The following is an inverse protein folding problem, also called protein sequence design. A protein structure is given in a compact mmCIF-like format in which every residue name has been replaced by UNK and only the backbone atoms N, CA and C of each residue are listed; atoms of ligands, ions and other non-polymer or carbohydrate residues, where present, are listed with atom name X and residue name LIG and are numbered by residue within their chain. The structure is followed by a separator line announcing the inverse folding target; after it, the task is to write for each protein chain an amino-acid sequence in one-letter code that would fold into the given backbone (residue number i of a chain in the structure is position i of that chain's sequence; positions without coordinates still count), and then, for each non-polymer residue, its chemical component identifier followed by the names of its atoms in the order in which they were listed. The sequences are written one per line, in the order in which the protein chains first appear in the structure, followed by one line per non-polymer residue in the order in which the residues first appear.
data_IF_558794750381
#
_entry.id   IF_558794750381
#
_cell.length_a   1.000
_cell.length_b   1.000
_cell.length_c   1.000
_cell.angle_alpha   90.00
_cell.angle_beta   90.00
_cell.angle_gamma   90.00
#
_symmetry.space_group_name_H-M   'P 1'
#
loop_
_entity.id
_entity.type
_entity.pdbx_description
1 polymer ?
#
# COMPACT_ATOMS: atom_id res chain seq x y z
N UNK A 1 10.17 -8.97 -13.54
CA UNK A 1 9.45 -8.04 -12.31
C UNK A 1 10.50 -8.45 -10.72
N UNK A 2 10.29 -7.07 -10.60
CA UNK A 2 10.74 -6.87 -9.41
C UNK A 2 9.91 -6.49 -8.33
N UNK A 3 10.12 -7.51 -6.97
CA UNK A 3 9.00 -7.18 -6.01
C UNK A 3 10.13 -6.29 -4.75
N UNK A 4 9.46 -5.37 -4.14
CA UNK A 4 10.12 -4.89 -3.23
C UNK A 4 8.38 -3.94 -1.86
N UNK A 5 9.02 -4.53 -0.72
CA UNK A 5 7.95 -4.19 0.43
C UNK A 5 8.12 -2.45 0.38
N UNK A 6 6.74 -1.88 0.57
CA UNK A 6 6.90 -0.71 0.91
C UNK A 6 6.84 -0.15 2.42
N UNK A 7 7.64 0.55 3.01
CA UNK A 7 7.91 1.23 4.14
C UNK A 7 7.46 2.80 4.56
N UNK A 8 6.50 3.50 5.01
CA UNK A 8 6.10 4.72 5.05
C UNK A 8 6.45 5.15 6.84
N UNK A 9 6.74 6.21 7.00
CA UNK A 9 6.72 6.88 8.39
C UNK A 9 5.72 7.17 9.10
N UNK A 10 5.03 6.45 10.03
CA UNK A 10 4.20 6.64 11.05
C UNK A 10 4.09 7.94 11.46
N UNK A 11 3.07 8.56 11.18
CA UNK A 11 2.76 9.78 11.69
C UNK A 11 2.66 10.16 13.81
N UNK A 12 2.48 8.90 14.32
CA UNK A 12 2.74 8.85 15.49
C UNK A 12 3.45 8.94 16.08
N UNK A 13 4.38 7.54 15.81
CA UNK A 13 5.13 7.29 16.42
C UNK A 13 6.85 7.64 15.57
N UNK A 14 7.04 8.09 14.65
CA UNK A 14 7.63 8.73 13.50
C UNK A 14 8.60 7.31 13.45
N UNK A 15 8.12 6.26 13.59
CA UNK A 15 9.08 5.00 12.98
C UNK A 15 8.53 4.16 11.86
N UNK A 16 9.25 3.67 10.58
CA UNK A 16 8.96 2.73 9.89
C UNK A 16 7.92 2.40 9.91
N UNK A 17 6.89 2.14 9.00
CA UNK A 17 5.96 0.87 9.25
C UNK A 17 5.47 0.63 7.43
N UNK A 18 5.10 -0.88 7.80
CA UNK A 18 4.78 -1.17 5.95
C UNK A 18 3.16 -1.45 6.41
N UNK A 19 1.81 -0.88 5.75
CA UNK A 19 0.62 -1.20 5.67
C UNK A 19 -0.05 -2.57 5.79
N UNK A 20 -0.15 -3.44 6.47
CA UNK A 20 -0.60 -4.84 6.03
C UNK A 20 -2.34 -4.83 6.41
N UNK A 21 -2.81 -5.48 5.65
CA UNK A 21 -3.83 -6.46 5.71
C UNK A 21 -4.36 -7.84 6.84
N UNK A 22 -4.52 -7.44 8.04
CA UNK A 22 -4.66 -8.55 9.06
C UNK A 22 -5.97 -9.22 8.66
N UNK A 23 -6.88 -9.29 8.41
CA UNK A 23 -7.51 -10.25 7.85
C UNK A 23 -8.23 -9.69 6.57
N UNK A 24 -9.07 -10.54 6.01
CA UNK A 24 -10.15 -10.14 4.42
C UNK A 24 -10.68 -8.89 4.83
N UNK A 25 -10.98 -8.41 3.72
CA UNK A 25 -12.13 -7.34 3.31
C UNK A 25 -13.11 -7.71 3.56
N UNK A 26 -14.32 -7.84 4.31
CA UNK A 26 -15.72 -8.20 4.48
C UNK A 26 -16.22 -7.07 3.83
N UNK A 27 -17.42 -7.40 3.44
CA UNK A 27 -18.53 -7.06 2.49
C UNK A 27 -19.74 -7.52 2.52
N UNK A 28 -20.91 -6.76 2.70
CA UNK A 28 -21.94 -7.25 3.68
C UNK A 28 -23.05 -6.43 3.22
N UNK A 29 -24.54 -6.26 3.12
CA UNK A 29 -25.75 -5.96 3.40
C UNK A 29 -26.25 -5.74 4.74
N UNK A 30 -26.80 -4.24 4.72
CA UNK A 30 -27.87 -4.35 6.36
C UNK A 30 -29.05 -4.21 4.77
N UNK A 31 -30.26 -4.85 5.41
CA UNK A 31 -31.12 -5.43 4.66
C UNK A 31 -32.02 -4.55 5.59
N UNK A 32 -33.05 -3.59 4.86
CA UNK A 32 -34.01 -2.93 5.47
C UNK A 32 -35.20 -3.35 6.57
N UNK A 33 -35.41 -4.54 6.00
CA UNK A 33 -36.78 -5.08 6.59
C UNK A 33 -36.26 -6.50 7.25
N UNK A 34 -34.92 -7.10 7.15
CA UNK A 34 -34.63 -8.42 8.09
C UNK A 34 -33.56 -8.28 7.98
N UNK A 35 -33.15 -9.54 8.87
CA UNK A 35 -31.69 -9.42 8.93
C UNK A 35 -30.65 -10.54 7.45
N UNK A 36 -29.82 -9.92 7.52
CA UNK A 36 -29.00 -11.21 6.33
C UNK A 36 -27.87 -10.93 6.44
N UNK A 37 -27.36 -12.12 6.96
CA UNK A 37 -26.22 -12.33 7.77
C UNK A 37 -25.28 -13.18 6.00
N UNK A 38 -25.01 -12.01 5.24
CA UNK A 38 -24.32 -13.12 3.90
C UNK A 38 -23.30 -11.95 3.91
N UNK A 39 -22.19 -12.17 3.66
CA UNK A 39 -20.75 -11.44 3.76
C UNK A 39 -20.04 -11.99 2.72
N UNK A 40 -18.80 -11.19 1.72
CA UNK A 40 -18.23 -11.83 1.12
C UNK A 40 -17.00 -11.63 1.10
N UNK A 41 -15.54 -12.24 1.44
CA UNK A 41 -14.13 -11.80 0.87
C UNK A 41 -13.84 -11.28 0.35
N UNK A 42 -13.17 -10.19 0.03
CA UNK A 42 -12.94 -9.02 -1.57
C UNK A 42 -11.46 -8.94 -0.90
N UNK A 43 -10.48 -9.16 -1.76
CA UNK A 43 -9.07 -8.41 -1.54
C UNK A 43 -9.41 -6.70 -1.95
N UNK A 44 -8.04 -5.98 -1.10
CA UNK A 44 -8.30 -5.00 -0.81
C UNK A 44 -6.88 -4.84 -2.20
N UNK A 45 -6.52 -3.53 -3.20
CA UNK A 45 -5.93 -3.60 -4.04
C UNK A 45 -5.03 -2.81 -3.04
N UNK A 46 -3.38 -2.36 -3.20
CA UNK A 46 -2.41 -2.10 -2.82
C UNK A 46 -2.57 -0.33 -3.17
N UNK A 47 -2.96 -0.27 -3.93
CA UNK A 47 -3.28 1.66 -3.81
C UNK A 47 -4.29 2.06 -2.91
N UNK A 48 -5.70 1.00 -2.61
CA UNK A 48 -6.66 1.01 -1.77
C UNK A 48 -6.33 0.79 -0.29
N UNK A 49 -5.09 -0.21 -0.16
CA UNK A 49 -4.77 -0.31 1.50
C UNK A 49 -3.56 0.84 1.96
N UNK A 50 -2.88 1.57 0.28
CA UNK A 50 -2.09 2.36 1.22
C UNK A 50 -3.39 3.73 1.38
N UNK A 51 -4.24 4.02 0.41
CA UNK A 51 -5.13 5.17 0.71
C UNK A 51 -5.79 5.39 1.44
N UNK A 52 -6.00 4.28 2.69
CA UNK A 52 -6.84 3.96 3.90
C UNK A 52 -5.26 4.65 5.19
N UNK A 53 -4.20 4.64 4.59
CA UNK A 53 -3.17 4.88 5.51
C UNK A 53 -3.25 6.72 5.79
N UNK A 54 -4.10 7.51 4.62
CA UNK A 54 -4.17 8.73 4.94
C UNK A 54 -4.59 8.95 6.64
N UNK A 55 -3.42 10.23 7.29
CA UNK A 55 -3.24 10.46 8.34
C UNK A 55 -3.02 9.67 9.56
N UNK A 56 -2.20 8.43 8.89
CA UNK A 56 -1.88 7.48 9.48
C UNK A 56 0.06 7.47 9.30
N UNK A 57 0.00 8.14 8.12
CA UNK A 57 1.35 7.93 7.64
C UNK A 57 1.56 9.59 7.44
N UNK A 58 3.05 10.01 7.73
CA UNK A 58 3.28 11.34 7.60
C UNK A 58 3.40 12.08 6.25
N UNK A 59 3.62 10.84 4.85
CA UNK A 59 3.32 11.27 3.79
C UNK A 59 2.16 11.74 2.61
N UNK A 60 1.85 12.17 2.21
CA UNK A 60 0.76 12.75 0.96
C UNK A 60 0.60 11.01 -0.07
N UNK A 61 -0.68 10.00 0.97
CA UNK A 61 -0.53 8.84 0.15
C UNK A 61 -1.26 9.03 -1.08
N UNK A 62 -2.06 9.96 -1.70
CA UNK A 62 -2.45 10.07 -3.12
C UNK A 62 -1.29 10.67 -3.72
N UNK A 63 -0.15 11.78 -3.31
CA UNK A 63 0.98 11.75 -4.25
C UNK A 63 2.13 10.08 -4.58
N UNK A 64 1.79 9.45 -2.94
CA UNK A 64 2.81 8.40 -3.08
C UNK A 64 1.79 7.02 -4.09
N UNK A 65 1.08 7.30 -4.18
CA UNK A 65 -0.04 6.39 -5.35
C UNK A 65 0.40 6.70 -6.51
N UNK A 66 0.40 8.00 -6.96
CA UNK A 66 0.71 8.70 -8.38
C UNK A 66 2.28 8.23 -8.57
N UNK A 67 3.19 8.01 -7.80
CA UNK A 67 4.46 8.05 -8.21
C UNK A 67 4.87 6.42 -8.45
N UNK A 68 3.92 5.39 -7.58
CA UNK A 68 4.05 4.19 -7.29
C UNK A 68 3.34 3.13 -8.97
N UNK A 69 2.23 4.45 -9.43
CA UNK A 69 1.90 3.70 -10.19
C UNK A 69 2.54 4.47 -11.56
N UNK A 70 3.29 5.60 -11.54
CA UNK A 70 4.26 6.04 -12.46
C UNK A 70 5.22 4.37 -12.78
N UNK A 71 5.73 4.28 -11.79
CA UNK A 71 7.08 3.33 -12.04
C UNK A 71 7.04 1.60 -11.73
N UNK A 72 5.26 1.71 -11.18
CA UNK A 72 5.08 -0.19 -11.47
C UNK A 72 3.84 0.09 -10.76
N UNK A 73 3.27 -1.36 -10.13
CA UNK A 73 2.14 -1.67 -9.51
C UNK A 73 1.87 -1.99 -7.84
N UNK A 74 1.15 -1.59 -7.50
CA UNK A 74 0.82 -1.67 -5.81
C UNK A 74 0.25 -2.93 -5.87
N UNK A 75 0.44 -4.35 -4.74
CA UNK A 75 -0.05 -5.12 -4.82
C UNK A 75 -0.05 -5.44 -3.09
N UNK A 76 -0.94 -6.48 -2.91
CA UNK A 76 -0.83 -7.47 -1.95
C UNK A 76 -0.47 -8.40 -2.25
N UNK A 77 0.89 -8.91 -1.64
CA UNK A 77 1.62 -10.41 -1.50
C UNK A 77 0.66 -10.65 -0.19
N UNK A 78 0.73 -12.14 -0.66
CA UNK A 78 0.19 -12.93 -0.25
C UNK A 78 -1.43 -12.54 0.59
N UNK A 79 -2.25 -11.39 -0.07
CA UNK A 79 -2.84 -11.22 0.61
C UNK A 79 -3.35 -10.01 1.83
N UNK A 80 -1.80 -9.86 2.33
CA UNK A 80 -1.45 -9.27 3.32
C UNK A 80 -0.37 -8.11 3.18
N UNK A 81 0.49 -8.24 2.40
CA UNK A 81 1.54 -7.00 2.42
C UNK A 81 1.75 -6.10 1.38
N UNK A 82 1.74 -4.83 1.69
CA UNK A 82 2.10 -3.90 0.67
C UNK A 82 3.10 -4.29 -0.05
N UNK A 83 3.22 -4.65 -1.31
CA UNK A 83 4.67 -4.48 -2.27
C UNK A 83 4.49 -3.54 -3.49
N UNK A 84 5.25 -2.81 -3.98
CA UNK A 84 5.15 -2.65 -5.46
C UNK A 84 6.28 -3.65 -5.89
N UNK A 85 5.28 -4.21 -7.74
CA UNK A 85 5.68 -4.97 -8.41
C UNK A 85 6.37 -3.74 -9.15
N UNK A 86 8.24 -4.05 -9.81
CA UNK A 86 8.53 -3.08 -11.18
C UNK A 86 9.04 -4.11 -12.10
N UNK A 87 8.48 -3.62 -13.47
CA UNK A 87 9.31 -4.21 -14.20
C UNK A 87 10.39 -5.13 -14.63
N UNK A 88 11.67 -4.01 -14.02
CA UNK A 88 12.53 -4.37 -14.00
C UNK A 88 13.61 -3.45 -12.84
N UNK A 89 14.86 -3.54 -12.74
CA UNK A 89 15.60 -2.76 -11.90
C UNK A 89 16.22 -1.33 -12.45
N UNK A 90 15.65 -0.97 -13.35
CA UNK A 90 15.40 0.77 -14.27
C UNK A 90 14.23 1.29 -13.42
N UNK A 91 13.16 0.94 -13.25
CA UNK A 91 12.00 1.63 -12.94
C UNK A 91 11.53 1.54 -11.51
N UNK A 92 12.83 0.28 -10.69
CA UNK A 92 12.58 0.19 -8.95
C UNK A 92 13.98 1.33 -9.00
N UNK A 93 14.90 1.59 -9.49
CA UNK A 93 15.59 2.77 -9.23
C UNK A 93 15.15 4.28 -9.70
N UNK A 94 14.37 4.01 -10.62
CA UNK A 94 13.41 5.76 -10.54
C UNK A 94 12.44 5.96 -9.82
N UNK A 95 12.30 4.69 -9.34
CA UNK A 95 10.47 5.09 -8.41
C UNK A 95 11.30 4.93 -7.08
N UNK A 96 12.57 4.76 -6.25
CA UNK A 96 13.18 5.38 -5.38
C UNK A 96 14.02 6.36 -5.28
N UNK A 97 14.26 7.28 -6.83
CA UNK A 97 15.17 8.72 -6.65
C UNK A 97 13.61 9.19 -6.84
N UNK A 98 12.68 8.92 -7.14
CA UNK A 98 11.60 10.01 -7.12
C UNK A 98 10.78 9.52 -5.76
N UNK A 99 10.76 8.88 -4.90
CA UNK A 99 10.50 9.08 -3.79
C UNK A 99 11.43 9.86 -2.74
N UNK A 100 12.61 9.76 -2.84
CA UNK A 100 13.44 10.18 -1.62
C UNK A 100 13.67 11.75 -2.38
N UNK A 101 13.07 12.01 -3.65
CA UNK A 101 13.25 13.86 -3.91
C UNK A 101 11.62 14.08 -3.65
N UNK A 102 10.89 13.26 -3.43
CA UNK A 102 9.42 13.95 -3.05
C UNK A 102 9.03 13.54 -1.53
N UNK A 103 9.56 12.86 -0.73
CA UNK A 103 9.19 11.89 0.95
C UNK A 103 10.46 12.62 1.31
N UNK A 104 11.54 12.40 1.27
CA UNK A 104 12.82 12.76 1.64
C UNK A 104 13.40 10.93 2.11
N UNK A 105 13.52 10.66 3.13
CA UNK A 105 14.18 9.27 4.03
C UNK A 105 12.10 8.47 4.52
N UNK A 106 11.20 9.32 4.48
CA UNK A 106 9.87 8.93 4.98
C UNK A 106 8.76 7.91 3.92
N UNK A 107 9.83 7.29 2.88
CA UNK A 107 9.29 6.26 2.27
C UNK A 107 10.79 5.45 1.99
N UNK A 108 10.68 4.24 2.20
CA UNK A 108 11.39 3.30 1.78
C UNK A 108 11.01 1.64 1.37
N UNK A 109 11.87 1.55 0.47
CA UNK A 109 12.02 -0.16 -0.27
C UNK A 109 12.50 -0.86 0.12
N UNK A 110 12.22 -1.97 0.76
CA UNK A 110 13.04 -3.36 1.09
C UNK A 110 12.93 -4.04 0.48
N UNK A 111 13.80 -4.89 -0.45
CA UNK A 111 14.39 -5.81 -1.58
C UNK A 111 13.90 -7.51 -0.71
N UNK A 112 12.80 -7.68 -1.23
CA UNK A 112 12.84 -9.21 -0.99
C UNK A 112 14.45 -10.10 -1.46
N UNK A 113 15.11 -10.81 -0.60
CA UNK A 113 16.15 -11.79 -1.22
C UNK A 113 15.75 -12.62 -1.86
#
# INVERSE_FOLDING_TARGET
MLRARVWLTCAAMLDPVSPVLTQPCRIGWEAKKRQVDLEIERPLKGAELLARMKGWVTVDVTKAIEIFAKHGRLKLLDERELVVECEGPTELVDLERELAEVFGDQVSLEYEE
#
